data_IF_629775327042
#
_entry.id   IF_629775327042
#
_cell.length_a   1.000
_cell.length_b   1.000
_cell.length_c   1.000
_cell.angle_alpha   90.00
_cell.angle_beta   90.00
_cell.angle_gamma   90.00
#
_symmetry.space_group_name_H-M   'P 1'
#
loop_
_entity.id
_entity.type
_entity.pdbx_description
1 polymer ?
#
# COMPACT_ATOMS: atom_id res chain seq x y z
N UNK A 1 -33.31 -24.87 -10.42
CA UNK A 1 -32.75 -23.77 -10.50
C UNK A 1 -31.83 -23.07 -9.37
N UNK A 2 -30.55 -22.71 -9.31
CA UNK A 2 -29.55 -22.05 -8.90
C UNK A 2 -29.98 -20.26 -8.32
N UNK A 3 -29.89 -20.37 -7.18
CA UNK A 3 -30.47 -18.71 -6.78
C UNK A 3 -29.39 -17.69 -7.41
N UNK A 4 -29.86 -17.09 -7.95
CA UNK A 4 -29.67 -15.33 -8.59
C UNK A 4 -28.45 -14.81 -7.89
N UNK A 5 -28.37 -14.78 -6.56
CA UNK A 5 -27.36 -14.06 -5.99
C UNK A 5 -25.82 -15.08 -5.94
N UNK A 6 -26.23 -16.52 -6.19
CA UNK A 6 -24.81 -16.93 -6.66
C UNK A 6 -24.24 -17.11 -7.81
N UNK A 7 -25.02 -16.70 -9.03
CA UNK A 7 -24.53 -16.32 -10.17
C UNK A 7 -23.73 -14.96 -10.58
N UNK A 8 -23.44 -14.31 -9.05
CA UNK A 8 -22.48 -13.35 -9.53
C UNK A 8 -21.15 -13.15 -9.71
N UNK A 9 -20.26 -12.24 -9.97
CA UNK A 9 -19.21 -12.60 -10.64
C UNK A 9 -18.05 -12.22 -8.73
N UNK A 10 -19.18 -11.95 -8.24
CA UNK A 10 -18.32 -11.74 -6.47
C UNK A 10 -18.02 -12.28 -5.54
N UNK A 11 -18.78 -13.51 -6.00
CA UNK A 11 -18.56 -15.22 -5.50
C UNK A 11 -17.61 -16.20 -6.55
N UNK A 12 -17.41 -16.96 -5.90
CA UNK A 12 -16.33 -18.08 -6.38
C UNK A 12 -17.08 -19.17 -6.20
N UNK A 13 -17.09 -20.05 -7.35
CA UNK A 13 -17.39 -21.53 -7.13
C UNK A 13 -16.55 -22.36 -6.84
N UNK A 14 -16.77 -23.26 -5.97
CA UNK A 14 -15.05 -24.49 -5.98
C UNK A 14 -16.25 -25.92 -5.31
N UNK A 15 -15.86 -26.70 -6.47
CA UNK A 15 -16.89 -28.06 -6.73
C UNK A 15 -15.50 -28.94 -5.69
N UNK A 16 -16.46 -29.33 -4.45
CA UNK A 16 -15.75 -30.34 -3.38
C UNK A 16 -16.40 -31.56 -3.57
N UNK A 17 -15.53 -32.72 -2.73
CA UNK A 17 -16.17 -34.49 -2.33
C UNK A 17 -16.67 -33.90 -0.90
N UNK A 18 -17.24 -34.18 -0.44
CA UNK A 18 -17.90 -34.71 1.47
C UNK A 18 -16.92 -36.04 1.46
N UNK A 19 -16.84 -36.41 2.65
CA UNK A 19 -16.81 -37.20 3.03
C UNK A 19 -17.28 -38.47 2.80
N UNK A 20 -18.61 -38.24 2.74
CA UNK A 20 -19.42 -39.30 2.65
C UNK A 20 -19.76 -39.33 0.46
N UNK A 21 -18.73 -38.63 0.49
CA UNK A 21 -18.71 -39.00 -1.63
C UNK A 21 -19.79 -38.63 -2.13
N UNK A 22 -20.43 -37.52 -1.72
CA UNK A 22 -20.91 -35.99 -2.04
C UNK A 22 -20.10 -35.27 -2.60
N UNK A 23 -20.88 -35.22 -4.24
CA UNK A 23 -20.02 -34.04 -4.76
C UNK A 23 -21.01 -32.75 -5.23
N UNK A 24 -20.22 -31.53 -3.92
CA UNK A 24 -20.91 -30.30 -3.53
C UNK A 24 -20.05 -28.86 -4.00
N UNK A 25 -21.02 -28.30 -4.43
CA UNK A 25 -20.55 -26.66 -4.84
C UNK A 25 -20.65 -25.41 -4.06
N UNK A 26 -19.24 -25.76 -3.14
CA UNK A 26 -19.52 -24.30 -2.03
C UNK A 26 -19.00 -22.70 -2.72
N UNK A 27 -19.89 -22.00 -2.13
CA UNK A 27 -19.64 -20.61 -2.58
C UNK A 27 -18.84 -19.96 -1.81
N UNK A 28 -17.32 -19.51 -2.19
CA UNK A 28 -16.92 -18.48 -1.08
C UNK A 28 -16.56 -17.02 -2.01
N UNK A 29 -16.98 -16.00 -1.38
CA UNK A 29 -16.51 -14.53 -1.59
C UNK A 29 -15.10 -14.62 -2.53
N UNK A 30 -15.05 -14.08 -3.78
CA UNK A 30 -13.59 -13.54 -4.38
C UNK A 30 -12.83 -12.78 -3.06
N UNK A 31 -11.34 -12.94 -3.22
CA UNK A 31 -10.52 -12.91 -2.58
C UNK A 31 -10.26 -10.59 -2.80
N UNK A 32 -10.09 -9.81 -2.30
CA UNK A 32 -9.71 -8.80 -3.10
C UNK A 32 -8.15 -8.73 -3.33
N UNK A 33 -8.25 -7.64 -4.33
CA UNK A 33 -6.99 -7.74 -4.80
C UNK A 33 -5.74 -7.02 -4.22
N UNK A 34 -4.45 -7.08 -4.35
CA UNK A 34 -3.14 -7.06 -3.72
C UNK A 34 -3.23 -5.94 -3.44
N UNK A 35 -2.59 -4.67 -2.34
CA UNK A 35 -1.96 -3.47 -2.40
C UNK A 35 -0.98 -2.73 -3.33
N UNK A 36 -1.47 -2.21 -3.70
CA UNK A 36 -0.25 -1.34 -4.69
C UNK A 36 0.46 -0.03 -4.02
N UNK A 37 2.02 0.37 -4.49
CA UNK A 37 2.61 1.46 -4.01
C UNK A 37 2.40 2.54 -4.45
N UNK A 38 2.10 3.30 -3.71
CA UNK A 38 1.29 4.96 -4.41
C UNK A 38 2.32 5.83 -5.09
N UNK A 39 3.72 5.45 -5.26
CA UNK A 39 4.89 6.17 -6.34
C UNK A 39 4.70 4.94 -7.56
N UNK A 40 5.83 3.89 -7.21
CA UNK A 40 6.15 2.92 -8.19
C UNK A 40 4.77 2.06 -8.82
N UNK A 41 3.77 2.25 -8.27
CA UNK A 41 2.92 1.23 -8.71
C UNK A 41 2.92 -0.44 -8.41
N UNK A 42 4.27 -0.90 -7.76
CA UNK A 42 4.83 -2.25 -7.22
C UNK A 42 3.60 -2.58 -6.48
N UNK A 43 3.36 -3.97 -6.21
CA UNK A 43 2.39 -4.93 -5.72
C UNK A 43 3.29 -5.07 -4.03
N UNK A 44 2.44 -4.71 -3.13
CA UNK A 44 3.20 -4.60 -1.35
C UNK A 44 2.48 -5.94 -0.95
N UNK A 45 3.58 -6.35 -0.03
CA UNK A 45 3.72 -7.69 0.61
C UNK A 45 3.11 -7.48 1.90
N UNK A 46 1.59 -6.72 1.73
CA UNK A 46 0.88 -6.89 2.86
C UNK A 46 -0.44 -7.47 2.88
N UNK A 47 -1.07 -8.37 4.07
CA UNK A 47 -2.65 -9.00 4.02
C UNK A 47 -3.36 -8.08 3.23
N UNK A 48 -3.93 -8.57 2.45
CA UNK A 48 -5.47 -8.39 1.11
C UNK A 48 -6.41 -8.67 1.15
N UNK A 49 -6.61 -9.35 1.94
CA UNK A 49 -8.41 -10.54 1.94
C UNK A 49 -8.96 -9.43 2.79
N UNK A 50 -10.06 -8.47 3.13
CA UNK A 50 -10.63 -7.81 3.59
C UNK A 50 -11.37 -8.29 4.39
N UNK A 51 -11.88 -9.79 4.36
CA UNK A 51 -12.43 -10.52 5.49
C UNK A 51 -11.55 -10.84 6.66
N UNK A 52 -10.09 -11.35 6.42
CA UNK A 52 -9.30 -11.55 7.45
C UNK A 52 -8.66 -10.36 7.84
N UNK A 53 -8.07 -9.19 6.77
CA UNK A 53 -7.58 -8.16 7.15
C UNK A 53 -8.24 -7.19 8.25
N UNK A 54 -9.79 -7.47 8.28
CA UNK A 54 -10.94 -6.60 9.59
C UNK A 54 -10.61 -7.58 10.69
N UNK A 55 -9.92 -8.81 11.05
CA UNK A 55 -9.73 -9.32 12.07
C UNK A 55 -8.26 -9.03 12.95
N UNK A 56 -7.07 -9.03 11.74
CA UNK A 56 -5.95 -8.55 11.90
C UNK A 56 -6.08 -7.56 13.74
N UNK A 57 -4.83 -7.73 14.10
CA UNK A 57 -4.46 -6.15 14.71
C UNK A 57 -3.65 -5.04 14.08
N UNK A 58 -3.30 -4.11 14.38
CA UNK A 58 -2.61 -3.25 13.96
C UNK A 58 -1.18 -3.20 13.39
N UNK A 59 -0.54 -4.17 14.01
CA UNK A 59 0.89 -4.46 13.24
C UNK A 59 0.98 -5.63 12.51
N UNK A 60 -0.24 -6.47 12.69
CA UNK A 60 -0.23 -7.25 11.43
C UNK A 60 -0.80 -6.98 9.75
N UNK A 61 -1.37 -6.11 10.08
CA UNK A 61 -1.93 -5.26 9.09
C UNK A 61 -0.73 -4.59 8.55
N UNK A 62 0.14 -3.84 8.70
CA UNK A 62 0.81 -2.55 8.25
C UNK A 62 2.20 -2.79 9.06
N UNK A 63 2.98 -2.91 8.23
CA UNK A 63 4.41 -2.68 8.34
C UNK A 63 4.91 -1.56 8.75
N UNK A 64 6.15 -1.90 10.12
CA UNK A 64 5.94 -0.99 11.18
C UNK A 64 7.53 0.87 10.76
N UNK A 65 7.62 0.44 9.75
CA UNK A 65 8.26 1.88 8.75
C UNK A 65 7.59 2.75 8.52
N UNK A 66 8.14 3.95 8.55
CA UNK A 66 7.19 4.98 7.79
C UNK A 66 6.90 4.93 6.62
N UNK A 67 5.89 5.51 6.23
CA UNK A 67 5.32 5.88 4.92
C UNK A 67 5.04 4.26 4.12
N UNK A 68 4.30 3.44 4.91
CA UNK A 68 3.80 1.86 5.02
C UNK A 68 2.98 2.40 3.40
N UNK A 69 2.03 2.61 2.81
CA UNK A 69 1.90 3.39 1.42
C UNK A 69 2.99 2.67 0.16
N UNK A 70 4.15 2.89 0.82
CA UNK A 70 5.55 3.41 -0.59
C UNK A 70 5.74 1.57 -0.57
N UNK A 71 6.66 1.49 -1.39
CA UNK A 71 7.08 -0.27 -1.65
C UNK A 71 8.68 0.61 -0.72
N UNK A 72 9.49 -0.55 0.16
CA UNK A 72 11.03 -0.16 0.94
C UNK A 72 11.84 0.71 0.53
N UNK A 73 11.79 0.58 -0.94
CA UNK A 73 12.56 1.81 -2.02
C UNK A 73 12.19 2.89 -1.73
N UNK A 74 11.02 2.80 -2.17
CA UNK A 74 10.51 4.77 -2.71
C UNK A 74 10.19 5.10 -0.97
N UNK A 75 10.59 4.59 -0.07
CA UNK A 75 9.86 4.73 1.33
C UNK A 75 11.34 5.53 1.97
N UNK A 76 12.77 4.70 1.53
CA UNK A 76 14.11 5.22 1.41
C UNK A 76 14.54 6.51 0.62
N UNK A 77 13.71 6.56 -0.61
CA UNK A 77 14.15 7.84 -1.58
C UNK A 77 13.33 8.98 -0.91
N UNK A 78 12.43 8.61 -0.09
CA UNK A 78 11.65 9.84 0.96
C UNK A 78 12.40 10.51 1.57
N UNK A 79 13.37 9.40 2.61
CA UNK A 79 13.50 9.73 3.36
C UNK A 79 15.36 10.79 3.00
N UNK A 80 15.76 9.94 2.17
CA UNK A 80 16.83 10.46 1.17
C UNK A 80 16.68 12.50 0.75
N UNK A 81 15.39 12.10 0.19
CA UNK A 81 15.28 13.33 -0.54
C UNK A 81 14.90 14.72 0.71
N UNK A 82 14.14 14.16 1.90
CA UNK A 82 14.30 14.98 2.73
C UNK A 82 15.35 15.49 3.44
N UNK A 83 16.54 14.42 3.33
CA UNK A 83 17.69 14.40 4.39
C UNK A 83 18.63 15.68 3.41
N UNK A 84 18.63 15.12 2.24
CA UNK A 84 18.73 16.37 1.00
C UNK A 84 18.71 17.33 1.06
N UNK A 85 16.91 17.79 1.41
CA UNK A 85 16.70 18.94 1.19
C UNK A 85 17.20 19.81 2.98
N UNK A 86 16.78 18.62 4.03
CA UNK A 86 17.84 19.83 5.43
C UNK A 86 18.91 20.42 5.38
N UNK A 87 19.79 19.52 4.68
CA UNK A 87 21.71 19.47 4.06
C UNK A 87 21.33 20.72 3.51
N UNK A 88 20.56 21.15 2.56
CA UNK A 88 20.87 22.23 1.03
C UNK A 88 20.27 23.36 2.07
N UNK A 89 18.96 23.56 2.71
CA UNK A 89 18.38 24.58 3.32
C UNK A 89 18.42 25.07 4.64
N UNK A 90 18.03 23.92 5.61
CA UNK A 90 18.83 24.36 7.00
C UNK A 90 20.38 24.30 7.14
N UNK A 91 21.35 23.52 6.75
CA UNK A 91 22.89 23.60 6.90
C UNK A 91 23.61 24.25 6.16
N UNK A 92 22.94 24.76 5.21
CA UNK A 92 23.27 25.88 3.97
C UNK A 92 24.36 25.41 3.14
N UNK A 93 24.53 23.68 3.39
CA UNK A 93 25.90 22.93 2.86
C UNK A 93 25.65 22.96 1.04
N UNK A 94 26.50 23.43 0.69
CA UNK A 94 26.18 22.77 -1.13
C UNK A 94 26.32 21.32 -1.58
N UNK A 95 24.95 20.53 -1.38
CA UNK A 95 24.42 19.77 -1.87
C UNK A 95 23.50 20.05 -2.93
N UNK A 96 23.83 19.01 -4.44
CA UNK A 96 22.83 19.20 -5.46
C UNK A 96 21.37 18.38 -5.10
N UNK A 97 20.36 19.05 -5.10
CA UNK A 97 19.20 19.29 -4.61
C UNK A 97 18.21 19.19 -6.13
N UNK A 98 18.01 18.46 -6.65
CA UNK A 98 16.92 18.40 -7.43
C UNK A 98 15.21 18.21 -6.90
N UNK A 99 14.54 19.15 -7.00
CA UNK A 99 13.22 19.21 -6.56
C UNK A 99 12.24 17.99 -7.72
N UNK A 100 11.68 16.66 -6.72
CA UNK A 100 10.90 15.79 -7.47
C UNK A 100 9.28 15.67 -6.97
N UNK A 101 9.10 16.15 -7.46
CA UNK A 101 7.31 16.09 -7.33
C UNK A 101 6.80 14.51 -6.89
N UNK A 102 6.94 13.64 -7.94
CA UNK A 102 6.63 12.38 -7.32
C UNK A 102 6.78 12.08 -6.06
N UNK A 103 7.88 12.76 -4.99
CA UNK A 103 8.62 12.55 -3.78
C UNK A 103 7.72 13.41 -2.93
N UNK A 104 7.57 14.86 -3.67
CA UNK A 104 7.18 15.79 -2.52
C UNK A 104 5.25 15.51 -2.45
N UNK A 105 4.48 14.36 -3.02
CA UNK A 105 2.99 14.55 -2.82
C UNK A 105 3.10 13.58 -1.39
N UNK A 106 4.02 13.20 -0.70
CA UNK A 106 4.35 12.25 0.41
C UNK A 106 4.62 12.85 1.60
N UNK A 107 5.00 14.11 1.24
CA UNK A 107 5.74 14.85 2.57
C UNK A 107 4.41 15.81 2.95
N UNK A 108 4.77 16.40 4.31
CA UNK A 108 3.77 17.10 4.43
C UNK A 108 3.75 18.61 4.46
N UNK A 109 2.17 19.19 4.23
CA UNK A 109 2.16 20.40 3.60
C UNK A 109 2.51 21.65 4.67
N UNK A 110 3.03 22.20 3.55
CA UNK A 110 4.05 23.33 4.16
C UNK A 110 5.42 23.05 3.56
N UNK A 111 5.89 22.05 3.33
CA UNK A 111 7.25 21.40 3.64
C UNK A 111 8.12 22.18 2.43
N UNK A 112 7.52 23.02 1.80
CA UNK A 112 8.29 23.85 0.77
C UNK A 112 8.45 25.24 1.64
N UNK A 113 7.73 25.74 2.40
CA UNK A 113 7.79 26.96 3.84
C UNK A 113 9.56 27.22 4.22
N UNK A 114 10.43 25.99 4.52
CA UNK A 114 11.34 26.13 5.05
C UNK A 114 12.50 26.63 3.57
N UNK A 115 12.29 26.07 2.48
CA UNK A 115 12.57 26.42 1.57
C UNK A 115 12.63 27.98 0.75
N UNK A 116 11.79 27.96 0.79
CA UNK A 116 11.17 29.74 0.84
C UNK A 116 11.77 31.29 1.73
N UNK A 117 12.38 30.54 3.10
CA UNK A 117 12.85 31.66 4.26
C UNK A 117 14.17 31.37 4.04
N UNK A 118 15.25 30.78 2.89
CA UNK A 118 16.56 30.63 2.90
C UNK A 118 16.82 31.47 2.02
N UNK A 119 15.98 31.82 0.83
CA UNK A 119 16.19 32.35 0.23
C UNK A 119 16.38 34.21 0.01
#
# INVERSE_FOLDING_TARGET
>A
MVNRQLRSTTIKRLIRKTPGGKVVTIYKPKKTGKHICGRCKGILNMPYDQRKVRKLSKSEKIPSRPYPMLCSKCAEDVERYKAMADVKFKFKFDANFERDLTIEKFLQKGWFEKISESK
#
